data_IF_716889626725
#
_entry.id   IF_716889626725
#
_cell.length_a   1.000
_cell.length_b   1.000
_cell.length_c   1.000
_cell.angle_alpha   90.00
_cell.angle_beta   90.00
_cell.angle_gamma   90.00
#
_symmetry.space_group_name_H-M   'P 1'
#
loop_
_entity.id
_entity.type
_entity.pdbx_description
1 polymer ?
#
# COMPACT_ATOMS: atom_id res chain seq x y z
N UNK A 1 -15.28 13.19 -3.84
CA UNK A 1 -14.94 12.51 -5.01
C UNK A 1 -16.09 11.58 -5.52
N UNK A 2 -16.54 11.28 -6.77
CA UNK A 2 -17.18 10.46 -8.28
C UNK A 2 -17.52 9.42 -7.20
N UNK A 3 -18.16 8.54 -6.88
CA UNK A 3 -18.43 7.09 -6.41
C UNK A 3 -17.78 6.42 -7.67
N UNK A 4 -17.95 6.43 -9.16
CA UNK A 4 -17.55 5.80 -10.20
C UNK A 4 -16.21 5.72 -10.54
N UNK A 5 -15.80 6.80 -9.63
CA UNK A 5 -14.22 7.17 -9.67
C UNK A 5 -13.12 5.86 -8.70
N UNK A 6 -14.00 6.12 -7.33
CA UNK A 6 -13.64 5.42 -6.50
C UNK A 6 -13.97 3.70 -6.90
N UNK A 7 -14.91 3.17 -7.39
CA UNK A 7 -14.86 1.67 -7.78
C UNK A 7 -14.04 1.41 -9.18
N UNK A 8 -13.91 2.53 -9.33
CA UNK A 8 -12.61 2.32 -10.84
C UNK A 8 -11.25 1.98 -10.56
N UNK A 9 -10.98 2.70 -9.31
CA UNK A 9 -10.12 2.28 -8.56
C UNK A 9 -9.85 1.27 -7.87
N UNK A 10 -10.82 0.83 -7.14
CA UNK A 10 -11.02 -0.16 -6.64
C UNK A 10 -10.59 -1.67 -7.36
N UNK A 11 -11.59 -1.96 -8.45
CA UNK A 11 -11.31 -2.53 -9.06
C UNK A 11 -10.50 -2.82 -10.31
N UNK A 12 -9.37 -1.77 -10.15
CA UNK A 12 -8.33 -1.77 -10.89
C UNK A 12 -7.38 -2.66 -10.28
N UNK A 13 -7.27 -2.16 -8.77
CA UNK A 13 -6.76 -2.89 -7.72
C UNK A 13 -6.71 -3.94 -7.11
N UNK A 14 -7.76 -4.88 -8.04
CA UNK A 14 -8.20 -6.40 -7.80
C UNK A 14 -8.87 -6.44 -6.60
N UNK A 15 -9.00 -5.46 -6.27
CA UNK A 15 -9.67 -5.63 -4.58
C UNK A 15 -9.39 -5.96 -3.68
N UNK A 16 -7.98 -5.63 -3.90
CA UNK A 16 -6.71 -5.67 -2.79
C UNK A 16 -6.20 -4.14 -2.49
N UNK A 17 -5.25 -4.10 -1.34
CA UNK A 17 -4.48 -3.01 -0.86
C UNK A 17 -3.05 -3.10 -1.81
N UNK A 18 -2.97 -1.93 -2.78
CA UNK A 18 -2.05 -1.61 -3.88
C UNK A 18 -0.77 -1.42 -2.77
N UNK A 19 -0.40 -1.16 -1.72
CA UNK A 19 0.74 -1.72 -0.86
C UNK A 19 1.15 -2.42 -0.15
N UNK A 20 0.06 -3.19 0.63
CA UNK A 20 0.53 -4.33 1.39
C UNK A 20 -0.47 -5.66 1.29
N UNK A 21 -1.49 -5.35 -0.22
CA UNK A 21 -1.81 -6.43 -0.94
C UNK A 21 -3.04 -7.67 0.14
N UNK A 22 -3.82 -7.06 1.50
CA UNK A 22 -4.56 -7.72 1.81
C UNK A 22 -5.80 -7.71 0.93
N UNK A 23 -6.07 -8.57 0.84
CA UNK A 23 -7.77 -8.43 0.07
C UNK A 23 -9.39 -8.55 0.76
N UNK A 24 -9.57 -7.41 0.15
CA UNK A 24 -10.87 -7.12 0.81
C UNK A 24 -11.78 -7.95 1.59
N UNK A 25 -12.20 -9.31 0.19
CA UNK A 25 -12.81 -9.94 1.57
C UNK A 25 -12.46 -10.85 2.49
N UNK A 26 -11.12 -10.96 2.57
CA UNK A 26 -10.56 -11.63 3.60
C UNK A 26 -10.63 -10.81 4.98
N UNK A 27 -10.52 -9.54 4.92
CA UNK A 27 -10.25 -8.80 6.36
C UNK A 27 -11.90 -7.26 5.88
N UNK A 28 -12.88 -8.43 6.39
CA UNK A 28 -14.07 -7.51 5.70
C UNK A 28 -14.06 -6.27 7.18
N UNK A 29 -13.19 -6.69 7.84
CA UNK A 29 -13.43 -5.39 8.93
C UNK A 29 -12.49 -4.26 9.06
N UNK A 30 -11.71 -4.34 8.01
CA UNK A 30 -10.76 -3.05 7.30
C UNK A 30 -11.46 -2.21 6.64
N UNK A 31 -11.15 -1.07 6.70
CA UNK A 31 -11.75 -0.33 6.07
C UNK A 31 -10.70 0.22 4.90
N UNK A 32 -11.25 0.11 3.39
CA UNK A 32 -10.21 0.44 2.16
C UNK A 32 -10.72 2.06 2.22
N UNK A 33 -9.38 2.92 1.37
CA UNK A 33 -9.63 4.01 1.18
C UNK A 33 -9.24 4.25 0.01
N UNK A 34 -9.24 5.20 -1.15
CA UNK A 34 -8.63 5.69 -2.46
C UNK A 34 -7.64 6.80 -1.28
N UNK A 35 -6.51 6.49 -2.22
CA UNK A 35 -5.59 7.16 -1.43
C UNK A 35 -4.67 8.21 -2.44
N UNK A 36 -4.71 9.46 -2.40
CA UNK A 36 -4.09 10.17 -3.03
C UNK A 36 -2.49 9.90 -3.10
N UNK A 37 -1.91 9.40 -4.27
CA UNK A 37 -0.35 8.89 -4.31
C UNK A 37 0.07 10.30 -3.47
N UNK A 38 0.20 11.11 -4.09
CA UNK A 38 1.03 12.38 -3.92
C UNK A 38 -0.40 13.19 -2.64
N UNK A 39 0.14 13.85 -1.63
CA UNK A 39 -1.12 14.02 -0.71
C UNK A 39 -0.95 15.57 -1.35
N UNK A 40 -2.75 15.86 -0.98
CA UNK A 40 -2.87 16.88 -1.67
C UNK A 40 -2.57 18.43 -1.37
N UNK A 41 -1.63 18.62 -0.16
CA UNK A 41 -1.16 19.06 0.58
C UNK A 41 0.26 20.19 0.03
N UNK A 42 0.69 18.64 -0.69
CA UNK A 42 1.61 19.14 -2.07
C UNK A 42 1.46 19.70 -3.00
N UNK A 43 0.22 19.66 -3.38
CA UNK A 43 -0.09 20.20 -4.73
C UNK A 43 -0.68 21.41 -5.16
N UNK A 44 -0.36 22.47 -6.04
CA UNK A 44 -1.29 23.60 -6.17
C UNK A 44 -2.97 23.06 -6.84
N UNK A 45 -2.64 22.00 -7.73
CA UNK A 45 -4.42 21.73 -8.03
C UNK A 45 -4.03 20.31 -7.59
N UNK A 46 -5.63 19.73 -6.64
CA UNK A 46 -6.03 18.91 -6.68
C UNK A 46 -6.67 17.57 -8.03
N UNK A 47 -6.13 16.97 -8.22
CA UNK A 47 -6.88 15.98 -8.57
C UNK A 47 -7.64 14.80 -8.62
N UNK A 48 -8.09 14.33 -9.23
CA UNK A 48 -9.34 13.13 -8.90
C UNK A 48 -9.16 11.98 -10.59
N UNK A 49 -8.25 12.42 -11.23
CA UNK A 49 -7.29 11.25 -11.89
C UNK A 49 -7.03 10.10 -11.38
N UNK A 50 -7.93 8.94 -11.54
CA UNK A 50 -7.10 7.51 -11.71
C UNK A 50 -5.82 7.40 -11.97
N UNK A 51 -5.13 8.00 -12.25
CA UNK A 51 -3.78 7.90 -12.23
C UNK A 51 -2.73 8.36 -11.23
N UNK A 52 -3.29 9.26 -10.37
CA UNK A 52 -2.96 9.85 -8.93
C UNK A 52 -3.39 9.02 -7.84
N UNK A 53 -4.03 8.06 -8.34
CA UNK A 53 -4.63 7.38 -6.79
C UNK A 53 -4.57 6.03 -6.90
N UNK A 54 -4.53 5.82 -5.50
CA UNK A 54 -4.08 4.13 -5.15
C UNK A 54 -5.27 3.53 -4.38
N UNK A 55 -5.52 2.44 -4.19
CA UNK A 55 -6.35 1.71 -3.45
C UNK A 55 -5.49 1.27 -1.66
N UNK A 56 -6.43 1.29 -0.86
CA UNK A 56 -5.03 0.91 0.28
C UNK A 56 -6.27 0.80 1.45
N UNK A 57 -5.87 -0.46 2.10
CA UNK A 57 -6.45 -0.44 3.46
C UNK A 57 -6.28 0.65 4.60
N UNK A 58 -7.07 0.98 5.61
CA UNK A 58 -6.64 1.92 6.78
C UNK A 58 -5.29 1.73 7.08
N UNK A 59 -4.69 0.96 7.63
CA UNK A 59 -3.67 0.43 8.10
C UNK A 59 -2.54 0.90 7.12
N UNK A 60 -2.55 0.68 5.79
CA UNK A 60 -1.46 1.99 4.39
C UNK A 60 -1.73 3.10 4.70
N UNK A 61 -3.12 3.54 4.51
CA UNK A 61 -3.43 4.93 4.40
C UNK A 61 -2.78 5.47 5.49
N UNK A 62 -3.49 4.84 6.92
CA UNK A 62 -3.21 6.08 7.35
C UNK A 62 -1.33 6.14 8.22
N UNK A 63 -0.67 4.87 7.97
CA UNK A 63 0.77 5.32 8.71
C UNK A 63 1.63 6.06 7.16
N UNK A 64 1.06 5.63 5.93
CA UNK A 64 1.61 6.43 4.71
C UNK A 64 1.31 7.61 4.77
N UNK A 65 0.11 8.49 5.75
CA UNK A 65 -0.07 10.30 5.79
C UNK A 65 0.40 11.14 4.35
N UNK A 66 0.82 12.23 4.74
CA UNK A 66 1.14 12.75 3.52
C UNK A 66 2.43 12.65 2.99
N UNK A 67 3.07 11.73 3.86
CA UNK A 67 4.77 10.96 3.37
C UNK A 67 4.68 10.85 1.67
N UNK A 68 5.76 11.12 1.24
CA UNK A 68 6.23 11.01 -0.09
C UNK A 68 7.67 10.48 -0.77
N UNK A 69 8.35 9.97 0.85
CA UNK A 69 9.73 9.73 0.72
C UNK A 69 9.57 9.25 2.71
N UNK A 70 10.61 8.02 2.56
CA UNK A 70 11.16 7.70 3.74
C UNK A 70 12.92 6.60 3.78
N UNK A 71 12.94 6.64 4.89
CA UNK A 71 14.51 6.23 5.25
C UNK A 71 14.46 4.79 4.96
N UNK A 72 14.94 4.19 4.74
CA UNK A 72 15.41 2.78 4.05
C UNK A 72 16.26 2.55 5.30
N UNK A 73 15.67 1.26 6.26
CA UNK A 73 16.01 0.72 7.50
C UNK A 73 17.64 0.24 7.26
N UNK A 74 17.81 -0.26 6.45
CA UNK A 74 19.64 -0.98 5.68
C UNK A 74 20.47 -0.32 5.66
N UNK A 75 20.15 1.05 4.86
CA UNK A 75 21.26 1.78 4.22
C UNK A 75 21.08 3.01 4.72
N UNK A 76 20.20 3.55 5.47
CA UNK A 76 19.88 4.66 5.84
C UNK A 76 19.80 5.53 5.11
N UNK A 77 19.60 5.15 3.68
CA UNK A 77 19.40 6.66 2.51
C UNK A 77 17.72 7.16 2.54
N UNK A 78 17.71 8.15 2.08
CA UNK A 78 16.51 8.86 1.73
C UNK A 78 15.87 8.02 0.15
N UNK A 79 14.70 7.68 0.48
CA UNK A 79 14.25 7.44 -1.16
C UNK A 79 12.21 7.62 -0.57
N UNK A 80 11.99 7.65 -1.99
CA UNK A 80 10.49 7.63 -2.35
C UNK A 80 10.30 6.61 -2.31
N UNK A 81 8.63 6.33 -1.73
CA UNK A 81 7.64 5.72 -1.55
C UNK A 81 7.37 4.76 -2.70
N UNK A 82 7.17 3.46 -2.36
CA UNK A 82 6.48 2.90 -3.26
C UNK A 82 5.05 3.70 -4.16
N UNK A 83 5.06 3.76 -5.58
CA UNK A 83 4.17 4.28 -6.66
C UNK A 83 3.49 3.26 -7.60
N UNK A 84 2.50 2.90 -6.88
CA UNK A 84 1.71 1.77 -7.30
C UNK A 84 1.43 2.21 -9.11
N UNK A 85 1.54 3.43 -9.45
CA UNK A 85 1.29 3.77 -10.66
C UNK A 85 2.34 3.59 -11.48
N UNK A 86 3.26 3.54 -11.39
CA UNK A 86 4.73 3.75 -11.63
C UNK A 86 5.78 2.49 -11.71
N UNK A 87 5.71 2.07 -10.57
CA UNK A 87 6.52 0.72 -9.84
C UNK A 87 6.22 -0.21 -10.01
N UNK A 88 6.66 -1.67 -10.39
CA UNK A 88 5.88 -2.72 -10.37
C UNK A 88 6.31 -3.43 -8.77
N UNK A 89 5.39 -4.37 -8.05
CA UNK A 89 5.29 -4.53 -6.86
C UNK A 89 5.95 -5.48 -7.03
N UNK A 90 6.74 -6.49 -7.19
CA UNK A 90 6.84 -7.73 -7.45
C UNK A 90 8.41 -7.70 -7.70
N UNK A 91 9.03 -6.09 -8.05
CA UNK A 91 9.76 -6.09 -7.95
C UNK A 91 10.66 -5.11 -6.64
N UNK A 92 10.12 -5.14 -5.78
CA UNK A 92 9.97 -4.16 -4.58
C UNK A 92 10.05 -4.76 -3.50
N UNK A 93 8.89 -5.63 -3.48
CA UNK A 93 8.80 -6.77 -2.43
C UNK A 93 8.10 -8.25 -2.78
N UNK A 94 8.23 -9.07 -1.49
CA UNK A 94 7.92 -10.41 -1.71
C UNK A 94 7.09 -10.76 -0.42
N UNK A 95 6.08 -11.34 -0.57
CA UNK A 95 5.74 -12.24 0.69
C UNK A 95 6.33 -13.15 1.32
N UNK A 96 6.57 -13.46 2.70
CA UNK A 96 6.97 -14.51 2.96
C UNK A 96 6.74 -14.49 4.50
N UNK A 97 5.74 -16.07 4.63
CA UNK A 97 4.77 -16.49 6.08
C UNK A 97 4.39 -14.99 6.29
N UNK A 98 3.61 -14.43 5.32
CA UNK A 98 2.49 -13.20 5.97
C UNK A 98 3.29 -11.63 6.01
N UNK A 99 4.49 -11.93 6.10
CA UNK A 99 5.54 -10.95 5.69
C UNK A 99 5.59 -10.07 4.63
N UNK A 100 5.57 -9.15 4.85
CA UNK A 100 5.85 -8.70 3.11
C UNK A 100 7.75 -7.67 3.69
N UNK A 101 8.68 -8.27 2.79
CA UNK A 101 10.04 -8.34 2.61
C UNK A 101 10.23 -7.17 1.97
N UNK A 102 10.93 -6.20 1.95
CA UNK A 102 11.50 -5.56 0.52
C UNK A 102 12.95 -5.42 0.13
N UNK A 103 12.28 -5.87 -1.01
CA UNK A 103 13.46 -6.37 -1.52
C UNK A 103 14.16 -5.09 -2.39
N UNK A 104 13.91 -3.77 -2.41
CA UNK A 104 15.11 -2.87 -2.91
C UNK A 104 14.87 -1.58 -1.89
N UNK A 105 15.59 -0.54 -1.81
CA UNK A 105 15.63 0.62 -0.60
C UNK A 105 14.13 0.81 -0.58
N UNK A 106 13.44 0.84 -1.91
CA UNK A 106 12.47 1.95 -2.18
C UNK A 106 11.34 0.99 -0.76
N UNK A 107 11.39 -0.40 -1.36
CA UNK A 107 10.45 -1.43 -1.09
C UNK A 107 10.79 -1.65 0.51
N UNK A 108 11.93 -1.35 1.45
CA UNK A 108 12.19 -1.14 2.55
C UNK A 108 11.69 -0.69 3.53
N UNK A 109 11.76 0.80 2.97
CA UNK A 109 11.68 2.31 2.90
C UNK A 109 9.81 2.02 3.60
N UNK A 110 9.42 1.37 2.28
CA UNK A 110 8.27 1.68 2.54
C UNK A 110 7.15 0.55 3.17
N UNK A 111 7.85 -0.62 2.97
CA UNK A 111 7.32 -1.74 4.27
C UNK A 111 7.08 -0.90 5.80
N UNK A 112 8.67 -0.11 6.23
CA UNK A 112 8.51 0.13 7.42
C UNK A 112 8.18 1.20 7.56
N UNK A 113 7.79 2.39 6.80
CA UNK A 113 7.05 3.56 7.34
C UNK A 113 5.91 2.98 7.32
N UNK A 114 4.92 2.41 6.26
CA UNK A 114 3.34 1.88 6.35
C UNK A 114 3.29 0.84 7.07
N UNK A 115 4.19 0.37 8.47
CA UNK A 115 4.11 -0.72 8.79
C UNK A 115 3.79 -2.02 8.89
N UNK A 116 3.72 -2.38 7.49
CA UNK A 116 3.28 -3.63 6.85
C UNK A 116 3.52 -5.41 7.78
N UNK A 117 4.35 -4.82 8.62
CA UNK A 117 4.89 -6.00 9.15
C UNK A 117 4.67 -6.06 10.86
N UNK A 118 3.67 -5.12 11.24
CA UNK A 118 3.09 -5.35 12.76
C UNK A 118 3.03 -6.64 12.60
N UNK A 119 2.92 -7.39 13.96
CA UNK A 119 3.27 -8.55 14.56
C UNK A 119 2.03 -9.53 14.03
N UNK A 120 0.62 -8.41 14.52
CA UNK A 120 -0.91 -8.76 14.25
C UNK A 120 -1.21 -9.13 12.65
N UNK A 121 -0.43 -8.17 11.87
CA UNK A 121 -0.79 -7.90 10.44
C UNK A 121 -0.17 -9.39 9.75
N UNK A 122 1.10 -9.46 9.87
CA UNK A 122 1.85 -10.79 9.80
C UNK A 122 1.23 -12.01 10.28
N UNK A 123 0.86 -12.05 11.28
CA UNK A 123 -0.09 -13.20 11.82
C UNK A 123 -1.33 -13.72 11.15
N UNK A 124 -2.08 -12.17 10.61
CA UNK A 124 -3.19 -12.63 9.87
C UNK A 124 -3.00 -12.78 7.94
N UNK A 125 -2.17 -11.90 7.61
CA UNK A 125 -1.90 -11.45 6.00
C UNK A 125 -1.08 -14.04 6.47
N UNK A 126 -0.62 -14.32 7.04
CA UNK A 126 -0.08 -15.62 7.02
C UNK A 126 -1.18 -16.63 7.40
N UNK A 127 -2.27 -16.39 8.00
CA UNK A 127 -3.58 -17.19 7.82
C UNK A 127 -4.59 -17.13 6.76
N UNK A 128 -4.43 -15.93 6.52
CA UNK A 128 -4.92 -15.32 5.02
C UNK A 128 -4.38 -16.81 3.22
N UNK A 129 -3.26 -16.27 3.66
CA UNK A 129 -2.65 -17.76 2.97
C UNK A 129 -2.62 -18.79 3.15
N UNK A 130 -2.79 -19.12 4.41
CA UNK A 130 -3.02 -21.19 4.51
C UNK A 130 -4.40 -21.35 4.16
N UNK A 131 -5.04 -20.44 4.35
CA UNK A 131 -6.70 -20.50 3.52
C UNK A 131 -6.81 -20.26 2.52
N UNK A 132 -5.85 -19.98 1.45
CA UNK A 132 -5.42 -20.14 0.03
C UNK A 132 -6.29 -18.71 -0.32
N UNK A 133 -6.20 -17.34 0.39
CA UNK A 133 -7.09 -16.48 0.10
C UNK A 133 -6.20 -14.96 -0.19
N UNK A 134 -4.96 -15.27 0.21
CA UNK A 134 -4.13 -14.15 -0.29
C UNK A 134 -3.21 -13.85 -1.58
#
# INVERSE_FOLDING_TARGET
MHPSTREFVRQRAGQRCEYCRFPEHAVPYLVFHVDHIIAKQHLDEISDDPITLAWACSECNYHKGPNLASIDPQTLAQVYLFNPRIDSWIDHFQPIQGAIVGLTSKGRATARLLNMNAPRLVRLRREIVEQGDF
#
